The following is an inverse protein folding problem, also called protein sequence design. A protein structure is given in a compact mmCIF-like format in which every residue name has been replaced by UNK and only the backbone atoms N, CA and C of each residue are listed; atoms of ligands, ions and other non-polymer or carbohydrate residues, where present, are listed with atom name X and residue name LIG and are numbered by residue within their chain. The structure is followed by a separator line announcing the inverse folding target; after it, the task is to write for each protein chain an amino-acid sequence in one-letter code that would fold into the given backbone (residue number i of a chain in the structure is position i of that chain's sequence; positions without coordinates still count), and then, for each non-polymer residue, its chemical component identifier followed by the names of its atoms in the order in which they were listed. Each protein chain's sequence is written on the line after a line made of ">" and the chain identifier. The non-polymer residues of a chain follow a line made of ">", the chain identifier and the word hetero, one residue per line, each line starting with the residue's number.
data_IF_758345512367
#
_entry.id   IF_758345512367
#
_cell.length_a   1.000
_cell.length_b   1.000
_cell.length_c   1.000
_cell.angle_alpha   90.00
_cell.angle_beta   90.00
_cell.angle_gamma   90.00
#
_symmetry.space_group_name_H-M   'P 1'
#
loop_
_entity.id
_entity.type
_entity.pdbx_description
1 polymer ?
#
# COMPACT_ATOMS: atom_id res chain seq x y z
N UNK A 1 -16.81 7.98 4.81
CA UNK A 1 -15.68 7.62 4.54
C UNK A 1 -15.14 9.13 4.08
N UNK A 2 -13.48 9.66 4.04
CA UNK A 2 -13.42 10.88 3.15
C UNK A 2 -12.11 10.46 2.24
N UNK A 3 -11.87 10.83 1.24
CA UNK A 3 -10.81 10.67 0.39
C UNK A 3 -10.74 11.90 0.10
N UNK A 4 -9.63 11.97 -0.30
CA UNK A 4 -8.67 13.12 -1.32
C UNK A 4 -8.66 12.56 -2.23
N UNK A 5 -8.80 13.16 -3.09
CA UNK A 5 -9.09 12.85 -4.85
C UNK A 5 -8.46 14.47 -5.46
N UNK A 6 -7.79 14.38 -6.15
CA UNK A 6 -7.32 15.52 -7.67
C UNK A 6 -8.26 15.56 -8.40
N UNK A 7 -9.57 16.38 -8.57
CA UNK A 7 -10.52 16.32 -8.88
C UNK A 7 -10.11 16.57 -10.25
N UNK A 8 -9.10 17.89 -10.53
CA UNK A 8 -8.37 18.58 -12.16
C UNK A 8 -7.43 18.44 -11.70
N UNK A 9 -6.35 17.26 -12.04
CA UNK A 9 -4.82 17.63 -12.40
C UNK A 9 -4.43 19.00 -13.22
N UNK A 10 -3.33 19.24 -12.89
CA UNK A 10 -2.60 20.32 -13.82
C UNK A 10 -1.85 19.84 -14.53
N UNK A 11 -1.57 20.23 -15.54
CA UNK A 11 -0.65 19.75 -16.35
C UNK A 11 0.85 20.77 -16.50
N UNK A 12 0.67 22.07 -15.79
CA UNK A 12 1.73 22.49 -14.99
C UNK A 12 2.93 22.01 -14.45
N UNK A 13 4.09 22.01 -14.08
CA UNK A 13 5.58 21.41 -13.69
C UNK A 13 5.48 22.54 -12.76
N UNK A 14 5.36 21.70 -11.24
CA UNK A 14 5.52 22.87 -9.72
C UNK A 14 6.99 23.50 -9.80
N UNK A 15 7.74 22.86 -10.80
CA UNK A 15 9.23 24.10 -10.67
C UNK A 15 9.09 25.04 -12.09
N UNK A 16 7.76 25.42 -12.48
CA UNK A 16 8.29 26.11 -13.26
C UNK A 16 6.58 27.44 -12.54
N UNK A 17 5.97 27.03 -11.66
CA UNK A 17 4.83 27.82 -11.43
C UNK A 17 5.50 29.32 -10.25
N UNK A 18 5.48 30.32 -10.19
CA UNK A 18 5.66 31.28 -9.81
C UNK A 18 6.13 30.90 -7.81
N UNK A 19 6.69 31.33 -6.92
CA UNK A 19 7.01 31.05 -5.58
C UNK A 19 6.04 32.56 -5.39
N UNK A 20 5.18 32.04 -3.74
CA UNK A 20 4.70 32.80 -3.71
C UNK A 20 4.48 32.50 -1.62
N UNK A 21 3.95 33.17 -0.58
CA UNK A 21 4.17 33.15 0.48
C UNK A 21 3.07 31.67 0.71
N UNK A 22 3.60 30.79 1.63
CA UNK A 22 3.05 28.88 1.84
C UNK A 22 3.07 28.17 0.40
N UNK A 23 3.00 28.96 -0.44
CA UNK A 23 3.53 27.39 -1.80
C UNK A 23 3.86 27.89 -3.02
N UNK A 24 2.94 27.67 -4.35
CA UNK A 24 3.41 28.50 -5.29
C UNK A 24 2.22 28.78 -6.38
N UNK A 25 2.03 29.75 -7.20
CA UNK A 25 1.08 30.30 -8.20
C UNK A 25 1.50 30.01 -9.70
N UNK A 26 0.34 29.27 -9.75
CA UNK A 26 0.43 28.45 -10.85
C UNK A 26 -0.75 29.54 -12.00
N UNK A 27 0.06 29.49 -13.35
CA UNK A 27 -0.49 30.03 -14.15
C UNK A 27 -1.64 29.63 -15.03
N UNK A 28 -1.18 28.62 -15.54
CA UNK A 28 -2.04 27.79 -16.15
C UNK A 28 -3.74 27.73 -15.55
N UNK A 29 -3.77 27.02 -14.13
CA UNK A 29 -4.83 27.60 -13.79
C UNK A 29 -5.58 28.67 -12.60
N UNK A 30 -4.13 29.68 -12.87
CA UNK A 30 -4.49 30.69 -12.26
C UNK A 30 -5.01 30.68 -10.75
N UNK A 31 -4.00 29.87 -10.02
CA UNK A 31 -4.69 29.30 -8.21
C UNK A 31 -3.38 29.17 -7.62
N UNK A 32 -3.22 29.60 -6.26
CA UNK A 32 -2.18 29.13 -5.39
C UNK A 32 -2.37 27.87 -5.27
N UNK A 33 -1.20 27.41 -5.62
CA UNK A 33 -1.61 25.49 -4.58
C UNK A 33 -0.21 25.48 -3.66
N UNK A 34 -0.49 24.52 -2.66
CA UNK A 34 -0.02 24.52 -1.64
C UNK A 34 0.86 23.21 -2.23
N UNK A 35 1.82 23.19 -0.90
CA UNK A 35 2.95 21.92 -1.03
C UNK A 35 2.17 21.18 0.07
N UNK A 36 1.27 19.84 -0.21
CA UNK A 36 0.91 18.71 0.71
C UNK A 36 2.06 17.82 0.90
N UNK A 37 3.19 17.60 0.17
CA UNK A 37 3.79 16.19 0.19
C UNK A 37 4.62 16.25 1.66
N UNK A 38 4.29 16.97 2.44
CA UNK A 38 5.17 16.55 3.31
C UNK A 38 4.19 16.85 4.92
N UNK A 39 2.38 16.92 4.53
CA UNK A 39 1.63 17.51 5.20
C UNK A 39 1.02 16.08 6.05
N UNK A 40 0.74 15.76 6.94
CA UNK A 40 -0.17 14.74 7.51
C UNK A 40 -1.22 14.65 7.22
N UNK A 41 -1.92 13.88 7.39
CA UNK A 41 -3.45 13.81 6.57
C UNK A 41 -4.48 14.78 7.76
N UNK A 42 -4.19 14.79 8.59
CA UNK A 42 -5.40 15.79 9.57
C UNK A 42 -4.91 16.77 9.62
N UNK A 43 -3.52 17.45 8.68
CA UNK A 43 -3.26 18.98 8.58
C UNK A 43 -4.17 19.23 6.86
N UNK A 44 -3.80 18.42 6.02
CA UNK A 44 -4.77 18.25 4.92
C UNK A 44 -6.31 18.44 5.36
N UNK A 45 -6.76 17.55 6.28
CA UNK A 45 -8.24 17.79 6.21
C UNK A 45 -8.33 18.95 7.29
N UNK A 46 -7.54 19.77 8.06
CA UNK A 46 -7.68 21.81 8.23
C UNK A 46 -7.49 22.30 7.44
N UNK A 47 -6.35 22.35 6.45
CA UNK A 47 -6.51 22.79 5.29
C UNK A 47 -7.86 22.98 4.35
N UNK A 48 -8.23 21.74 4.26
CA UNK A 48 -9.62 21.81 3.63
C UNK A 48 -10.71 22.17 4.49
N UNK A 49 -10.76 22.19 5.66
CA UNK A 49 -11.70 22.32 6.34
C UNK A 49 -11.74 24.11 6.40
N UNK A 50 -10.90 24.36 6.24
CA UNK A 50 -10.25 26.24 6.62
C UNK A 50 -10.58 26.63 5.05
N UNK A 51 -10.64 25.79 3.58
CA UNK A 51 -10.68 26.17 2.71
C UNK A 51 -12.08 25.74 1.71
N UNK A 52 -12.94 25.57 2.45
CA UNK A 52 -14.76 25.23 2.05
C UNK A 52 -14.36 24.00 1.64
N UNK A 53 -13.58 23.11 1.88
CA UNK A 53 -13.20 21.75 1.21
C UNK A 53 -12.91 21.94 -0.22
N UNK A 54 -12.36 22.57 -0.30
CA UNK A 54 -11.60 22.53 -1.67
C UNK A 54 -9.81 23.59 -2.09
N UNK A 55 -8.55 22.91 -1.89
CA UNK A 55 -7.76 23.64 -1.92
C UNK A 55 -7.19 22.81 -3.49
N UNK A 56 -6.12 24.28 -4.09
CA UNK A 56 -5.44 23.05 -5.00
C UNK A 56 -3.72 23.23 -4.44
N UNK A 57 -3.22 21.82 -4.61
CA UNK A 57 -2.19 20.91 -3.95
C UNK A 57 -1.61 20.75 -5.17
N UNK A 58 -0.04 20.31 -4.44
CA UNK A 58 0.69 19.67 -4.95
C UNK A 58 1.14 18.02 -3.93
N UNK A 59 0.51 16.63 -4.19
CA UNK A 59 0.43 15.82 -3.13
C UNK A 59 0.74 14.39 -4.06
N UNK A 60 1.27 13.75 -3.56
CA UNK A 60 1.80 12.49 -3.81
C UNK A 60 0.39 11.58 -4.57
N UNK A 61 0.53 10.92 -5.51
CA UNK A 61 -0.54 9.83 -5.84
C UNK A 61 -0.87 8.83 -4.53
N UNK A 62 0.05 8.53 -4.03
CA UNK A 62 -0.07 7.64 -2.82
C UNK A 62 -0.91 8.02 -1.42
N UNK A 63 -1.26 9.67 -1.58
CA UNK A 63 -1.85 10.15 -0.71
C UNK A 63 -2.87 10.77 -1.25
N UNK A 64 -3.27 10.82 -2.35
CA UNK A 64 -4.79 11.16 -3.16
C UNK A 64 -5.44 9.97 -3.50
N UNK A 65 -5.53 8.60 -3.13
CA UNK A 65 -5.72 7.41 -3.08
C UNK A 65 -6.14 6.28 -2.04
N UNK A 66 -6.39 6.84 -0.73
CA UNK A 66 -5.93 6.77 0.48
C UNK A 66 -7.32 7.20 1.03
N UNK A 67 -8.59 6.10 1.86
CA UNK A 67 -9.27 6.45 2.75
C UNK A 67 -9.12 6.82 4.00
N UNK A 68 -9.31 7.95 4.61
CA UNK A 68 -9.16 8.71 6.11
C UNK A 68 -10.08 8.33 6.70
N UNK A 69 -10.59 7.62 7.47
CA UNK A 69 -11.65 8.04 8.58
C UNK A 69 -10.88 9.24 9.41
N UNK A 70 -11.30 10.08 9.91
CA UNK A 70 -10.52 10.74 10.88
C UNK A 70 -11.10 9.92 12.17
N UNK A 71 -9.41 9.77 12.92
CA UNK A 71 -10.32 9.31 14.40
C UNK A 71 -11.45 10.45 14.88
N UNK A 72 -12.45 9.99 15.63
CA UNK A 72 -13.25 10.82 16.60
C UNK A 72 -12.23 10.63 17.33
N UNK A 73 -12.39 12.87 17.00
CA UNK A 73 -11.62 13.33 18.40
C UNK A 73 -12.62 12.69 19.64
N UNK A 74 -12.02 12.09 20.87
CA UNK A 74 -12.55 11.69 22.05
C UNK A 74 -12.34 12.96 22.51
N UNK A 75 -13.59 13.22 22.76
CA UNK A 75 -14.28 14.29 23.64
C UNK A 75 -13.83 14.15 25.48
N UNK A 76 -12.98 14.14 25.46
CA UNK A 76 -11.87 14.24 26.53
C UNK A 76 -12.60 15.09 27.49
N UNK A 77 -13.83 14.66 28.37
CA UNK A 77 -14.90 15.19 29.46
C UNK A 77 -13.77 16.15 30.79
N UNK A 78 -12.86 16.77 30.54
CA UNK A 78 -12.16 16.55 31.59
C UNK A 78 -12.38 17.71 32.49
N UNK A 79 -13.14 16.81 33.18
CA UNK A 79 -14.19 17.12 34.60
C UNK A 79 -13.29 16.98 35.49
N UNK A 80 -12.83 18.02 36.64
CA UNK A 80 -11.87 18.10 37.74
C UNK A 80 -11.59 17.53 38.29
N UNK A 81 -10.61 16.60 37.88
CA UNK A 81 -9.70 15.92 39.14
C UNK A 81 -8.90 16.62 40.00
N UNK A 82 -9.31 17.48 41.12
CA UNK A 82 -8.31 18.22 42.22
C UNK A 82 -7.12 16.70 42.43
N UNK A 83 -6.03 17.11 42.13
CA UNK A 83 -5.07 16.13 42.75
C UNK A 83 -5.29 16.20 44.34
N UNK A 84 -4.84 15.33 44.75
CA UNK A 84 -4.12 14.55 46.10
C UNK A 84 -3.22 13.59 45.77
N UNK A 85 -1.64 14.06 45.33
CA UNK A 85 -0.31 13.74 45.74
C UNK A 85 0.52 14.57 46.54
N UNK A 86 0.29 13.78 48.08
CA UNK A 86 1.42 14.37 49.03
C UNK A 86 2.69 13.21 49.25
N UNK A 87 3.04 13.59 47.86
CA UNK A 87 5.10 12.98 48.62
C UNK A 87 4.84 12.12 49.89
N UNK A 88 5.27 10.33 49.13
CA UNK A 88 6.03 9.72 50.37
C UNK A 88 7.99 9.61 49.55
N UNK A 89 8.42 10.70 49.98
CA UNK A 89 9.92 10.31 49.90
C UNK A 89 10.50 9.65 51.30
N UNK A 90 10.36 8.32 51.37
CA UNK A 90 10.41 7.70 52.64
C UNK A 90 11.83 7.06 52.76
N UNK A 91 13.46 7.75 52.82
CA UNK A 91 14.58 7.12 52.74
C UNK A 91 14.59 6.75 54.24
N UNK A 92 14.60 5.31 54.59
CA UNK A 92 16.06 5.02 56.08
C UNK A 92 16.48 3.75 55.17
N UNK A 93 18.17 4.84 55.93
CA UNK A 93 19.34 3.39 55.28
C UNK A 93 19.96 2.81 57.16
N UNK A 94 20.96 1.86 56.55
CA UNK A 94 21.67 1.06 57.39
C UNK A 94 21.16 -1.01 57.42
N UNK A 95 21.47 -1.30 56.70
CA UNK A 95 22.90 -2.18 57.28
C UNK A 95 22.40 -3.05 58.65
N UNK A 96 23.14 -3.99 58.63
CA UNK A 96 24.83 -4.74 57.95
C UNK A 96 25.11 -6.33 58.20
N UNK A 97 25.82 -6.59 57.29
CA UNK A 97 26.79 -7.58 57.50
C UNK A 97 26.86 -8.56 58.18
N UNK A 98 26.63 -9.79 57.23
CA UNK A 98 27.22 -11.09 57.07
C UNK A 98 27.34 -11.74 55.61
N UNK A 99 28.27 -12.16 55.00
CA UNK A 99 29.81 -12.48 55.53
C UNK A 99 30.38 -13.73 54.71
N UNK A 100 30.36 -14.44 54.27
CA UNK A 100 30.86 -15.52 53.58
C UNK A 100 31.61 -15.59 52.26
N UNK A 101 32.84 -16.36 51.53
CA UNK A 101 33.56 -15.97 50.69
C UNK A 101 33.25 -17.32 49.99
N UNK A 102 33.71 -17.31 48.59
CA UNK A 102 33.93 -18.48 47.77
C UNK A 102 32.77 -18.76 46.52
N UNK A 103 33.32 -18.93 44.94
CA UNK A 103 35.01 -18.81 44.23
C UNK A 103 34.19 -18.44 43.37
N UNK A 104 34.93 -17.81 42.10
CA UNK A 104 34.82 -17.93 41.18
C UNK A 104 35.21 -18.63 39.72
N UNK A 105 34.46 -19.54 39.01
CA UNK A 105 35.34 -20.68 38.10
C UNK A 105 35.03 -19.71 36.50
N UNK A 106 36.48 -19.43 36.28
CA UNK A 106 36.44 -19.23 34.71
C UNK A 106 36.98 -20.36 34.14
N UNK A 107 36.54 -20.25 32.39
CA UNK A 107 37.06 -21.60 31.61
C UNK A 107 36.31 -21.82 30.47
N UNK A 108 35.84 -20.88 29.28
CA UNK A 108 35.75 -22.13 27.84
C UNK A 108 34.90 -23.35 27.56
N UNK A 109 34.62 -22.48 26.30
CA UNK A 109 33.61 -23.06 24.91
C UNK A 109 34.31 -24.73 24.84
N UNK A 110 33.58 -25.96 24.73
CA UNK A 110 34.15 -26.73 23.68
C UNK A 110 33.36 -26.56 21.77
N UNK A 111 34.37 -26.09 21.76
CA UNK A 111 34.10 -26.14 20.02
C UNK A 111 34.03 -27.64 19.24
N UNK A 112 33.88 -27.91 18.11
CA UNK A 112 34.44 -29.46 17.28
C UNK A 112 33.69 -30.55 17.15
N UNK A 113 32.91 -31.21 16.27
CA UNK A 113 33.48 -30.98 14.79
C UNK A 113 32.28 -31.67 14.15
N UNK A 114 32.34 -31.20 13.10
CA UNK A 114 31.48 -31.79 11.94
C UNK A 114 31.08 -33.46 11.67
N UNK A 115 29.78 -33.92 11.05
CA UNK A 115 29.88 -35.13 10.81
C UNK A 115 29.57 -34.93 8.91
N UNK A 116 30.52 -35.69 8.21
CA UNK A 116 30.05 -35.33 6.64
C UNK A 116 28.89 -36.72 6.50
N UNK A 117 27.78 -36.15 5.65
CA UNK A 117 27.54 -37.08 4.31
C UNK A 117 26.17 -37.96 4.88
N UNK A 118 25.25 -37.62 4.04
CA UNK A 118 24.25 -38.45 2.96
C UNK A 118 24.14 -37.93 2.40
N UNK A 119 24.36 -38.12 0.47
CA UNK A 119 23.05 -37.78 -0.08
C UNK A 119 21.56 -38.24 0.20
N UNK A 120 20.78 -37.91 -0.51
CA UNK A 120 19.84 -37.91 -0.66
C UNK A 120 19.09 -36.83 -2.07
N UNK A 121 19.49 -37.08 -3.23
CA UNK A 121 19.19 -36.52 -4.35
C UNK A 121 17.52 -36.74 -4.01
N UNK A 122 16.38 -35.88 -3.89
CA UNK A 122 15.42 -35.46 -4.84
C UNK A 122 14.79 -34.97 -5.40
N UNK A 123 15.31 -34.86 -6.89
CA UNK A 123 14.21 -33.72 -7.52
C UNK A 123 13.08 -33.69 -7.51
N UNK A 124 12.50 -33.31 -6.08
CA UNK A 124 10.80 -32.78 -6.46
C UNK A 124 11.32 -31.55 -6.74
N UNK A 125 10.99 -31.74 -8.50
CA UNK A 125 10.30 -30.78 -9.59
C UNK A 125 9.01 -31.23 -9.32
N UNK A 126 8.16 -30.46 -8.47
CA UNK A 126 6.45 -30.59 -8.86
C UNK A 126 6.37 -30.02 -9.65
N UNK A 127 5.66 -30.77 -10.70
CA UNK A 127 5.37 -30.04 -12.50
C UNK A 127 4.04 -30.36 -11.53
N UNK A 128 3.49 -29.15 -11.48
CA UNK A 128 2.13 -28.59 -10.97
C UNK A 128 1.40 -29.05 -11.58
N UNK A 129 0.54 -29.85 -11.86
CA UNK A 129 -0.30 -30.10 -12.81
C UNK A 129 -1.77 -29.45 -13.06
N UNK A 130 -0.99 -29.15 -14.26
CA UNK A 130 -2.38 -27.98 -14.73
C UNK A 130 -3.44 -28.60 -15.04
N UNK A 131 -4.96 -28.20 -14.27
CA UNK A 131 -5.83 -28.66 -15.22
C UNK A 131 -6.04 -28.29 -16.74
N UNK A 132 -7.22 -28.28 -16.80
CA UNK A 132 -7.82 -27.77 -18.14
C UNK A 132 -8.85 -26.70 -17.70
N UNK A 133 -9.15 -26.71 -16.31
CA UNK A 133 -9.98 -25.71 -15.20
C UNK A 133 -8.88 -24.35 -14.86
N UNK A 134 -7.37 -24.28 -15.67
CA UNK A 134 -6.66 -23.40 -14.92
C UNK A 134 -6.16 -22.31 -15.83
N UNK A 135 -5.79 -21.41 -16.19
CA UNK A 135 -5.45 -20.18 -16.93
C UNK A 135 -3.96 -19.67 -16.47
N UNK A 136 -3.05 -20.28 -17.21
CA UNK A 136 -1.48 -19.56 -17.15
C UNK A 136 -1.76 -17.82 -17.34
N UNK A 137 -1.26 -17.57 -16.78
CA UNK A 137 -0.66 -15.59 -16.74
C UNK A 137 0.85 -15.88 -16.59
N UNK A 138 1.66 -15.69 -17.95
CA UNK A 138 2.71 -15.74 -17.75
C UNK A 138 3.80 -14.66 -18.82
N UNK A 139 4.58 -14.05 -18.44
CA UNK A 139 5.21 -13.04 -19.53
C UNK A 139 6.51 -12.81 -18.45
N UNK A 140 7.41 -11.62 -19.46
CA UNK A 140 8.79 -11.22 -19.07
C UNK A 140 8.28 -10.06 -18.86
N UNK A 141 9.69 -9.57 -17.45
CA UNK A 141 9.18 -7.59 -17.27
C UNK A 141 10.84 -7.32 -17.84
N UNK A 142 11.18 -6.35 -18.59
CA UNK A 142 11.89 -6.05 -18.89
C UNK A 142 12.22 -4.27 -18.51
N UNK A 143 13.11 -3.36 -18.36
CA UNK A 143 13.56 -2.15 -18.76
C UNK A 143 13.66 -1.84 -19.97
N UNK A 144 13.02 -0.81 -20.62
CA UNK A 144 12.69 -0.48 -21.72
C UNK A 144 14.27 0.02 -22.19
N UNK A 145 15.47 1.11 -20.97
CA UNK A 145 16.06 1.46 -21.54
C UNK A 145 17.46 0.77 -21.23
N UNK A 146 17.80 0.00 -20.21
CA UNK A 146 18.54 -0.96 -20.25
C UNK A 146 18.56 -2.16 -20.80
N UNK A 147 17.44 -2.92 -21.30
CA UNK A 147 17.16 -4.09 -22.06
C UNK A 147 16.99 -5.18 -20.88
N UNK A 148 17.70 -5.03 -19.46
CA UNK A 148 17.73 -5.76 -18.45
C UNK A 148 16.48 -6.09 -18.13
N UNK A 149 16.43 -7.74 -17.65
CA UNK A 149 15.37 -8.14 -16.40
C UNK A 149 15.06 -7.45 -15.14
N UNK A 150 14.02 -7.32 -15.36
CA UNK A 150 13.27 -6.67 -14.06
C UNK A 150 13.27 -8.14 -13.03
N UNK A 151 14.01 -8.20 -12.36
CA UNK A 151 13.91 -9.49 -10.86
C UNK A 151 13.18 -9.25 -9.58
N UNK A 152 12.32 -10.33 -9.04
CA UNK A 152 11.82 -10.14 -7.87
C UNK A 152 10.92 -9.28 -7.74
N UNK A 153 10.15 -8.60 -9.08
CA UNK A 153 9.11 -8.24 -8.55
C UNK A 153 7.91 -8.67 -8.56
N UNK A 154 7.37 -8.42 -7.79
CA UNK A 154 5.53 -8.92 -7.56
C UNK A 154 4.68 -8.69 -8.53
N UNK A 155 3.89 -9.69 -8.90
CA UNK A 155 2.91 -9.51 -9.80
C UNK A 155 2.03 -9.85 -9.43
N UNK A 156 0.78 -9.01 -9.02
CA UNK A 156 -0.50 -9.66 -8.47
C UNK A 156 -1.31 -9.21 -9.64
N UNK A 157 -2.20 -10.58 -9.99
CA UNK A 157 -3.39 -10.58 -10.08
C UNK A 157 -4.84 -10.06 -9.26
N UNK A 158 -5.31 -9.26 -9.73
CA UNK A 158 -6.58 -8.48 -8.40
C UNK A 158 -7.92 -8.53 -9.21
N UNK A 159 -8.72 -9.80 -8.05
CA UNK A 159 -10.39 -10.35 -8.40
C UNK A 159 -10.93 -9.88 -7.37
N UNK A 160 -12.48 -9.47 -7.50
CA UNK A 160 -13.31 -9.86 -6.73
C UNK A 160 -13.12 -10.42 -5.56
N UNK A 161 -12.74 -11.40 -5.41
CA UNK A 161 -12.71 -12.31 -3.65
C UNK A 161 -11.35 -13.16 -3.52
N UNK A 162 -10.43 -12.77 -4.61
CA UNK A 162 -9.09 -13.53 -4.32
C UNK A 162 -7.89 -12.42 -5.20
N UNK A 163 -7.18 -12.46 -4.12
CA UNK A 163 -5.43 -11.86 -5.03
C UNK A 163 -4.66 -13.38 -5.53
N UNK A 164 -4.00 -13.28 -6.40
CA UNK A 164 -2.87 -14.55 -6.96
C UNK A 164 -1.45 -13.81 -7.07
N UNK A 165 -0.89 -14.14 -6.44
CA UNK A 165 0.50 -13.21 -6.24
C UNK A 165 1.88 -14.57 -6.77
N UNK A 166 2.42 -14.32 -7.80
CA UNK A 166 3.85 -14.44 -7.91
C UNK A 166 5.07 -13.44 -7.97
N UNK A 167 6.33 -14.28 -7.97
CA UNK A 167 7.57 -13.23 -8.08
C UNK A 167 8.24 -13.57 -9.68
N UNK A 168 8.99 -12.54 -10.64
CA UNK A 168 9.82 -12.39 -11.40
C UNK A 168 10.93 -13.26 -11.07
N UNK A 169 11.49 -14.32 -11.85
CA UNK A 169 12.48 -14.39 -11.33
C UNK A 169 14.25 -13.81 -12.20
N UNK A 170 15.14 -14.58 -11.93
CA UNK A 170 16.34 -13.93 -12.70
C UNK A 170 16.69 -13.34 -14.11
N UNK A 171 15.69 -13.95 -14.78
CA UNK A 171 15.37 -13.63 -16.22
C UNK A 171 14.10 -12.80 -16.47
N UNK A 172 13.39 -12.11 -15.43
CA UNK A 172 12.37 -11.27 -15.41
C UNK A 172 11.20 -12.08 -15.55
N UNK A 173 11.50 -13.21 -15.97
CA UNK A 173 9.81 -14.15 -15.95
C UNK A 173 9.07 -14.45 -15.26
N UNK A 174 7.32 -14.27 -15.27
CA UNK A 174 6.95 -14.68 -14.13
C UNK A 174 5.78 -15.50 -14.84
N UNK A 175 5.23 -16.53 -13.85
CA UNK A 175 4.69 -17.54 -14.16
C UNK A 175 3.37 -17.39 -12.67
N UNK A 176 2.44 -17.61 -13.09
CA UNK A 176 0.67 -17.38 -12.28
C UNK A 176 0.06 -18.47 -12.78
N UNK A 177 -0.54 -19.22 -12.00
CA UNK A 177 -1.34 -20.26 -12.13
C UNK A 177 -2.91 -19.53 -11.31
N UNK A 178 -3.78 -19.48 -12.13
CA UNK A 178 -5.19 -18.86 -11.81
C UNK A 178 -6.47 -20.15 -12.35
N UNK A 179 -7.34 -20.37 -11.46
CA UNK A 179 -8.30 -20.86 -12.02
C UNK A 179 -9.03 -20.13 -12.74
N UNK A 180 -9.93 -20.94 -14.14
CA UNK A 180 -10.46 -20.27 -14.94
C UNK A 180 -11.72 -19.01 -14.84
N UNK A 181 -12.26 -19.94 -14.01
CA UNK A 181 -12.99 -18.68 -13.50
C UNK A 181 -13.50 -17.65 -12.76
N UNK A 182 -11.96 -17.47 -12.20
CA UNK A 182 -11.55 -15.71 -12.00
C UNK A 182 -10.60 -14.73 -13.25
N UNK A 183 -11.00 -15.62 -14.28
CA UNK A 183 -10.28 -14.83 -15.36
C UNK A 183 -11.45 -14.07 -16.42
N UNK A 184 -11.74 -12.92 -16.13
CA UNK A 184 -12.89 -12.20 -16.68
C UNK A 184 -12.50 -12.15 -18.62
N UNK A 185 -13.66 -11.77 -19.35
CA UNK A 185 -13.22 -11.96 -21.10
C UNK A 185 -12.44 -10.29 -21.13
N UNK A 186 -12.52 -9.12 -20.56
CA UNK A 186 -12.09 -8.02 -20.68
C UNK A 186 -11.19 -7.19 -20.19
N UNK A 187 -11.83 -7.56 -18.90
CA UNK A 187 -11.57 -6.85 -17.44
C UNK A 187 -10.26 -7.35 -16.42
N UNK A 188 -9.50 -7.64 -16.75
CA UNK A 188 -8.50 -8.54 -15.45
C UNK A 188 -7.26 -7.31 -15.33
N UNK A 189 -7.36 -7.22 -13.68
CA UNK A 189 -6.29 -6.16 -13.35
C UNK A 189 -5.04 -6.92 -12.59
N UNK A 190 -3.92 -6.46 -13.54
CA UNK A 190 -2.87 -7.07 -13.64
C UNK A 190 -1.59 -6.20 -12.64
N UNK A 191 -1.61 -5.91 -11.61
CA UNK A 191 -0.41 -5.27 -11.14
C UNK A 191 1.22 -5.46 -10.57
N UNK A 192 1.76 -5.02 -11.11
CA UNK A 192 3.72 -5.33 -10.84
C UNK A 192 4.21 -4.29 -9.76
N UNK A 193 4.64 -4.99 -8.49
CA UNK A 193 4.94 -3.91 -7.51
C UNK A 193 6.69 -3.69 -7.84
N UNK A 194 6.72 -2.48 -8.17
CA UNK A 194 8.21 -1.98 -8.39
C UNK A 194 8.54 -1.72 -6.76
N UNK A 195 7.62 -2.05 -6.07
CA UNK A 195 8.60 -1.22 -4.48
C UNK A 195 8.39 0.38 -4.32
N UNK A 196 8.37 1.04 -5.61
CA UNK A 196 7.87 2.67 -5.77
C UNK A 196 6.70 3.12 -5.39
N UNK A 197 6.78 4.24 -5.72
CA UNK A 197 5.46 5.11 -5.88
C UNK A 197 4.15 5.00 -6.56
N UNK A 198 4.65 4.49 -8.05
CA UNK A 198 3.92 4.36 -9.11
C UNK A 198 2.74 2.63 -8.93
N UNK A 199 2.05 2.82 -8.19
CA UNK A 199 0.87 1.80 -8.30
C UNK A 199 0.22 1.86 -9.93
N UNK A 200 0.77 1.37 -11.07
CA UNK A 200 -0.05 1.51 -12.04
C UNK A 200 -0.60 -0.15 -12.34
N UNK A 201 -1.62 0.11 -12.26
CA UNK A 201 -2.89 -1.21 -12.35
C UNK A 201 -3.26 -1.22 -14.25
N UNK A 202 -2.93 -2.27 -14.62
CA UNK A 202 -3.17 -2.61 -15.95
C UNK A 202 -4.66 -3.30 -16.14
N UNK A 203 -5.44 -3.01 -17.07
CA UNK A 203 -6.64 -3.36 -17.19
C UNK A 203 -6.17 -4.67 -18.26
N UNK A 204 -6.76 -5.53 -18.68
CA UNK A 204 -6.36 -6.58 -20.11
C UNK A 204 -7.04 -7.29 -20.05
N UNK A 205 -7.30 -7.45 -21.24
CA UNK A 205 -8.24 -8.88 -21.78
C UNK A 205 -7.87 -10.01 -21.17
N UNK A 206 -8.28 -11.31 -21.79
CA UNK A 206 -7.94 -12.70 -21.55
C UNK A 206 -6.76 -12.80 -22.42
N UNK A 207 -6.76 -12.62 -23.20
CA UNK A 207 -6.02 -12.96 -24.30
C UNK A 207 -4.72 -12.14 -24.22
N UNK A 208 -4.80 -10.71 -23.50
CA UNK A 208 -3.15 -10.15 -23.30
C UNK A 208 -2.96 -10.29 -22.26
N UNK A 209 -3.42 -11.15 -21.27
CA UNK A 209 -2.88 -11.86 -20.17
C UNK A 209 -1.97 -12.81 -20.62
N UNK A 210 -1.82 -13.44 -21.56
CA UNK A 210 -0.95 -14.30 -22.39
C UNK A 210 0.19 -13.30 -22.97
N UNK A 211 -0.01 -11.96 -22.75
CA UNK A 211 1.45 -11.02 -23.45
C UNK A 211 2.91 -11.67 -22.95
N UNK A 212 3.20 -12.42 -23.67
CA UNK A 212 5.08 -12.49 -23.85
C UNK A 212 5.89 -11.87 -23.17
N UNK A 213 5.36 -10.66 -23.27
CA UNK A 213 6.64 -9.09 -22.42
C UNK A 213 5.82 -8.05 -21.94
N UNK A 214 6.44 -7.32 -20.74
CA UNK A 214 5.89 -6.09 -20.79
C UNK A 214 7.16 -5.54 -20.26
N UNK A 215 7.15 -4.08 -21.42
CA UNK A 215 8.27 -3.13 -20.68
C UNK A 215 8.32 -1.43 -20.33
N UNK A 216 9.22 -1.71 -19.47
CA UNK A 216 9.32 0.11 -18.79
C UNK A 216 10.35 0.56 -18.59
N UNK A 217 10.08 1.48 -18.22
CA UNK A 217 11.49 3.02 -18.36
C UNK A 217 11.87 2.61 -17.33
N UNK A 218 13.25 4.14 -16.81
CA UNK A 218 13.27 4.04 -15.59
C UNK A 218 12.41 4.64 -15.07
N UNK A 219 11.63 5.68 -15.68
CA UNK A 219 10.72 6.60 -15.11
C UNK A 219 9.45 4.98 -15.26
N UNK A 220 8.27 5.62 -14.48
CA UNK A 220 7.18 4.14 -14.26
C UNK A 220 7.78 3.12 -12.94
N UNK A 221 9.44 2.67 -13.17
CA UNK A 221 9.90 1.72 -12.08
C UNK A 221 10.36 2.52 -10.55
N UNK A 222 11.28 3.98 -11.04
CA UNK A 222 11.42 4.67 -9.97
C UNK A 222 11.14 6.25 -9.60
N UNK A 223 9.37 6.04 -10.11
CA UNK A 223 8.85 7.69 -10.45
C UNK A 223 8.24 7.59 -8.53
N UNK A 224 8.65 8.56 -8.03
CA UNK A 224 8.20 10.16 -7.29
C UNK A 224 7.14 10.34 -7.94
N UNK A 225 5.92 10.02 -8.28
CA UNK A 225 4.59 10.58 -8.68
C UNK A 225 4.20 11.62 -7.82
N UNK A 226 4.47 13.18 -8.31
CA UNK A 226 3.82 14.32 -7.54
C UNK A 226 2.81 14.62 -8.55
N UNK A 227 1.61 14.59 -8.39
CA UNK A 227 0.42 14.70 -8.54
C UNK A 227 0.02 16.35 -7.92
N UNK A 228 -0.32 17.71 -9.23
CA UNK A 228 -0.44 19.09 -8.61
C UNK A 228 -2.36 18.83 -9.38
N UNK A 229 -2.93 19.65 -8.32
CA UNK A 229 -4.62 20.01 -9.03
C UNK A 229 -5.24 20.18 -7.93
N UNK A 230 -6.38 20.60 -8.45
CA UNK A 230 -7.31 20.85 -6.97
C UNK A 230 -7.85 19.47 -6.23
N UNK A 231 -7.92 19.42 -5.28
CA UNK A 231 -8.52 18.84 -4.21
C UNK A 231 -9.38 19.17 -3.80
N UNK A 232 -10.41 18.19 -3.40
CA UNK A 232 -11.63 18.40 -3.08
C UNK A 232 -12.55 17.58 -2.29
N UNK A 233 -12.90 17.52 -0.96
CA UNK A 233 -13.90 16.71 0.04
C UNK A 233 -15.02 16.43 -0.24
N UNK A 234 -15.07 15.59 -1.36
CA UNK A 234 -16.27 15.11 -1.43
C UNK A 234 -17.24 13.73 -1.07
N UNK A 235 -17.84 13.88 -0.56
CA UNK A 235 -18.68 12.75 0.22
C UNK A 235 -19.03 11.90 -0.79
N UNK A 236 -17.59 10.95 -0.79
CA UNK A 236 -17.60 9.41 -1.85
C UNK A 236 -18.58 8.05 -1.03
N UNK A 237 -19.07 7.07 -1.49
CA UNK A 237 -19.83 6.18 -1.37
C UNK A 237 -19.49 4.97 -1.77
N UNK A 238 -17.83 4.67 -1.38
CA UNK A 238 -17.37 3.87 -2.33
C UNK A 238 -18.18 2.33 -1.74
N UNK A 239 -17.73 0.86 -2.77
CA UNK A 239 -18.35 -0.38 -2.29
C UNK A 239 -17.29 -0.68 -1.78
N UNK A 240 -17.01 -1.54 -0.80
CA UNK A 240 -16.16 -2.29 -0.09
C UNK A 240 -16.45 -3.58 -0.32
N UNK A 241 -15.61 -4.22 -0.51
CA UNK A 241 -15.56 -5.50 -0.59
C UNK A 241 -14.49 -6.33 0.29
N UNK A 242 -14.92 -7.43 1.37
CA UNK A 242 -13.91 -8.01 2.06
C UNK A 242 -14.40 -9.99 1.47
N UNK A 243 -12.90 -10.30 1.11
CA UNK A 243 -13.01 -11.43 0.32
C UNK A 243 -14.23 -11.85 -0.76
N UNK A 244 -14.51 -10.67 -1.20
CA UNK A 244 -15.96 -11.07 -2.35
C UNK A 244 -16.77 -10.71 -1.95
N UNK A 245 -17.24 -10.22 -0.59
CA UNK A 245 -19.06 -10.02 0.01
C UNK A 245 -18.45 -8.29 0.19
N UNK A 246 -20.03 -7.95 0.03
CA UNK A 246 -20.04 -6.42 0.16
C UNK A 246 -20.61 -6.32 1.28
N UNK A 247 -19.76 -5.52 2.09
CA UNK A 247 -20.11 -4.67 3.28
C UNK A 247 -19.77 -2.99 3.60
N UNK A 248 -20.64 -2.76 4.74
CA UNK A 248 -20.97 -1.30 4.93
C UNK A 248 -19.47 -0.84 5.49
N UNK A 249 -19.93 0.84 5.54
CA UNK A 249 -19.00 1.44 6.42
C UNK A 249 -18.49 1.07 7.54
N UNK A 250 -19.51 0.61 8.13
CA UNK A 250 -19.84 0.28 10.05
C UNK A 250 -19.32 -1.05 10.38
N UNK A 251 -19.60 -2.00 9.00
CA UNK A 251 -19.36 -3.15 9.62
C UNK A 251 -17.58 -3.06 9.25
N UNK A 252 -17.22 -2.18 8.32
CA UNK A 252 -15.80 -2.35 7.89
C UNK A 252 -14.69 -1.48 9.30
N UNK A 253 -15.63 -0.27 9.94
CA UNK A 253 -15.17 0.06 11.07
C UNK A 253 -14.75 -1.12 12.39
N UNK A 254 -15.83 -1.94 12.60
CA UNK A 254 -15.08 -3.25 13.60
C UNK A 254 -14.67 -4.11 13.28
N UNK A 255 -14.04 -4.09 12.43
CA UNK A 255 -12.34 -4.87 11.82
C UNK A 255 -11.03 -4.05 11.83
N UNK A 256 -10.09 -5.05 12.87
CA UNK A 256 -8.94 -5.09 12.68
C UNK A 256 -8.64 -5.09 11.18
N UNK A 257 -8.15 -3.86 10.38
CA UNK A 257 -7.65 -3.63 9.28
C UNK A 257 -6.32 -4.06 8.91
N UNK A 258 -5.68 -4.28 10.16
CA UNK A 258 -3.88 -4.83 10.04
C UNK A 258 -4.24 -6.45 9.72
N UNK A 259 -5.42 -7.55 9.49
CA UNK A 259 -5.00 -8.35 9.07
C UNK A 259 -5.67 -8.77 7.68
N UNK A 260 -5.48 -7.90 6.96
CA UNK A 260 -5.97 -7.72 5.78
C UNK A 260 -5.26 -6.69 4.97
N UNK A 261 -4.82 -7.47 3.37
CA UNK A 261 -4.06 -6.90 2.32
C UNK A 261 -5.35 -5.96 1.74
N UNK A 262 -5.19 -5.06 1.23
CA UNK A 262 -6.06 -3.72 1.10
C UNK A 262 -5.69 -3.26 -0.38
N UNK A 263 -6.91 -3.22 -1.62
CA UNK A 263 -6.64 -2.21 -2.52
C UNK A 263 -7.57 -1.41 -3.02
N UNK A 264 -7.42 -0.26 -3.45
CA UNK A 264 -7.89 0.60 -3.61
C UNK A 264 -8.05 0.94 -5.38
N UNK A 265 -9.50 1.34 -5.80
CA UNK A 265 -9.49 1.27 -6.96
C UNK A 265 -11.10 2.74 -7.35
N UNK A 266 -10.01 3.61 -8.65
CA UNK A 266 -11.15 4.67 -9.10
C UNK A 266 -11.79 4.67 -10.48
N UNK A 267 -12.85 5.06 -10.37
CA UNK A 267 -13.46 5.27 -11.95
C UNK A 267 -12.90 3.82 -12.92
N UNK A 268 -12.13 4.04 -14.06
CA UNK A 268 -12.77 2.52 -15.00
C UNK A 268 -11.92 1.41 -14.70
N UNK A 269 -10.87 1.63 -13.07
CA UNK A 269 -9.95 0.69 -12.54
C UNK A 269 -11.06 -0.08 -11.64
N UNK A 270 -11.82 0.66 -11.01
CA UNK A 270 -13.18 0.15 -10.36
C UNK A 270 -14.20 -0.45 -11.19
N UNK A 271 -14.67 0.00 -11.94
CA UNK A 271 -15.57 -0.52 -13.32
C UNK A 271 -14.93 -2.08 -13.21
N UNK A 272 -13.72 -2.39 -14.21
CA UNK A 272 -13.46 -3.55 -13.97
C UNK A 272 -13.04 -4.62 -13.50
N UNK A 273 -13.25 -3.91 -11.99
CA UNK A 273 -12.60 -5.27 -11.00
C UNK A 273 -13.92 -5.70 -10.61
N UNK A 274 -14.85 -5.00 -10.45
CA UNK A 274 -16.71 -5.06 -9.54
C UNK A 274 -17.87 -4.50 -10.54
N UNK A 275 -18.49 -3.50 -10.69
CA UNK A 275 -19.43 -3.14 -11.32
C UNK A 275 -19.30 -1.51 -11.74
N UNK A 276 -20.20 -1.22 -12.41
CA UNK A 276 -20.76 0.45 -12.93
C UNK A 276 -21.00 0.90 -11.42
N UNK A 277 -21.61 0.50 -10.59
CA UNK A 277 -22.16 0.94 -8.88
C UNK A 277 -20.67 1.44 -8.38
N UNK A 278 -19.50 0.78 -8.52
CA UNK A 278 -18.02 1.66 -8.09
C UNK A 278 -17.41 2.37 -8.71
N UNK A 279 -18.21 3.07 -9.18
CA UNK A 279 -17.99 4.50 -10.03
C UNK A 279 -17.32 5.36 -9.28
N UNK A 280 -17.59 5.58 -7.62
CA UNK A 280 -17.43 6.66 -6.92
C UNK A 280 -15.96 5.84 -6.13
N UNK A 281 -15.96 4.54 -6.24
CA UNK A 281 -14.56 3.82 -6.06
C UNK A 281 -15.16 2.39 -5.23
N UNK A 282 -14.08 1.95 -5.63
CA UNK A 282 -13.91 0.32 -5.12
C UNK A 282 -12.66 0.28 -3.97
N UNK A 283 -12.73 -0.38 -2.91
CA UNK A 283 -12.09 -1.39 -1.76
C UNK A 283 -12.63 -2.70 -1.73
N UNK A 284 -11.31 -3.45 -1.61
CA UNK A 284 -10.90 -4.95 -1.88
C UNK A 284 -10.10 -5.03 -0.74
N UNK A 285 -10.67 -5.46 0.53
CA UNK A 285 -10.02 -6.38 1.56
C UNK A 285 -9.88 -7.80 1.41
N UNK A 286 -8.76 -8.15 1.37
CA UNK A 286 -8.32 -9.89 1.79
C UNK A 286 -7.85 -9.91 2.63
N UNK A 287 -8.52 -11.67 3.38
CA UNK A 287 -7.83 -12.00 4.06
C UNK A 287 -6.27 -12.20 4.33
N UNK A 288 -5.49 -12.12 5.50
CA UNK A 288 -3.88 -12.40 5.57
C UNK A 288 -3.62 -14.18 5.26
#
# INVERSE_FOLDING_TARGET
>A
MKIFQVENPCEEKWNNMHNIPEGKFCDLCSKKVLDLTQKTNDEIFQLLEISNGKICGKIFQHQSNRSFSRPERIIINHEKRKGYSRLVAGLTIAASLTGIQTNAVTIQHPSTEISQNKNLKENNSEEEKISDKDFIISGKLINSETGKPLQNIQVTLITKGKIFKTNTNQEGIYKLIVPIFYIQKNNNVLHFDFGGYNDKKYILTKDELRKKEFSFKNNEINTFISITGGISSKKFEPTILVDGEEIDEKELSELDQRNFNFFHFSGKTAKAVYSEASEDGLYLFYTK
#
